data_IF_479205586073
#
_entry.id   IF_479205586073
#
_cell.length_a   1.000
_cell.length_b   1.000
_cell.length_c   1.000
_cell.angle_alpha   90.00
_cell.angle_beta   90.00
_cell.angle_gamma   90.00
#
_symmetry.space_group_name_H-M   'P 1'
#
loop_
_entity.id
_entity.type
_entity.pdbx_description
1 polymer ?
#
# COMPACT_ATOMS: atom_id res chain seq x y z
N UNK A 1 8.88 -8.98 11.78
CA UNK A 1 7.57 -8.09 10.61
C UNK A 1 8.24 -7.27 10.42
N UNK A 2 8.94 -6.89 9.23
CA UNK A 2 9.67 -5.74 8.60
C UNK A 2 8.30 -5.16 8.22
N UNK A 3 7.33 -5.11 7.79
CA UNK A 3 6.48 -4.20 6.79
C UNK A 3 4.96 -4.06 7.74
N UNK A 4 4.71 -2.61 7.75
CA UNK A 4 3.71 -2.73 8.55
C UNK A 4 2.80 -1.42 7.28
N UNK A 5 1.63 -1.84 7.29
CA UNK A 5 1.28 -1.80 6.32
C UNK A 5 -0.57 -1.02 6.90
N UNK A 6 -1.01 0.13 5.99
CA UNK A 6 -2.42 0.71 6.96
C UNK A 6 -2.66 1.29 5.65
N UNK A 7 -4.36 0.87 5.53
CA UNK A 7 -5.46 1.06 4.25
C UNK A 7 -6.18 2.01 4.55
N UNK A 8 -6.64 3.08 4.03
CA UNK A 8 -7.69 3.71 4.68
C UNK A 8 -8.82 4.18 3.54
N UNK A 9 -9.93 4.75 3.87
CA UNK A 9 -10.91 5.51 2.61
C UNK A 9 -10.34 6.82 2.27
N UNK A 10 -9.67 7.29 1.41
CA UNK A 10 -9.22 9.03 0.83
C UNK A 10 -10.44 10.09 1.47
N UNK A 11 -11.67 9.47 1.09
CA UNK A 11 -12.83 10.68 1.76
C UNK A 11 -13.27 9.75 2.95
N UNK A 12 -14.15 10.74 3.80
CA UNK A 12 -14.99 10.23 4.70
C UNK A 12 -14.74 8.90 5.47
N UNK A 13 -13.46 9.17 6.15
CA UNK A 13 -13.20 8.12 6.84
C UNK A 13 -12.73 8.72 8.28
N UNK A 14 -13.46 8.80 9.44
CA UNK A 14 -12.99 9.26 11.06
C UNK A 14 -12.41 7.94 11.10
N UNK A 15 -10.74 8.37 10.71
CA UNK A 15 -9.69 7.25 11.08
C UNK A 15 -10.25 5.84 11.02
N UNK A 16 -10.83 5.11 10.43
CA UNK A 16 -11.21 4.08 9.84
C UNK A 16 -10.30 3.17 8.57
N UNK A 17 -9.61 2.45 9.26
CA UNK A 17 -8.55 1.36 8.24
C UNK A 17 -8.48 0.13 8.92
N UNK A 18 -7.50 -0.50 7.68
CA UNK A 18 -6.63 -1.69 8.40
C UNK A 18 -5.74 -1.76 8.39
N UNK A 19 -5.02 -2.37 9.59
CA UNK A 19 -3.91 -2.52 9.84
C UNK A 19 -3.62 -3.89 9.38
N UNK A 20 -2.00 -4.22 8.64
CA UNK A 20 -1.32 -5.40 8.48
C UNK A 20 0.17 -5.47 8.86
N UNK A 21 0.79 -6.47 9.70
CA UNK A 21 2.13 -6.39 9.62
C UNK A 21 2.39 -7.76 9.03
N UNK A 22 3.73 -7.36 7.90
CA UNK A 22 3.82 -8.85 7.30
C UNK A 22 5.78 -8.76 7.18
N UNK A 23 6.15 -9.79 6.91
CA UNK A 23 7.34 -9.96 6.93
C UNK A 23 8.05 -10.11 4.82
N UNK A 24 7.11 -10.36 4.47
CA UNK A 24 7.71 -10.64 2.87
C UNK A 24 6.32 -9.61 2.16
N UNK A 25 7.12 -8.64 0.80
CA UNK A 25 6.50 -8.09 0.03
C UNK A 25 5.06 -9.06 -0.48
N UNK A 26 5.26 -9.76 -0.61
CA UNK A 26 4.51 -10.38 -1.71
C UNK A 26 2.88 -10.33 -0.49
N UNK A 27 3.30 -10.14 0.84
CA UNK A 27 2.19 -10.42 1.92
C UNK A 27 1.24 -9.35 2.09
N UNK A 28 2.34 -8.01 1.66
CA UNK A 28 2.09 -6.98 1.73
C UNK A 28 0.87 -6.36 0.60
N UNK A 29 1.51 -6.99 -0.92
CA UNK A 29 0.91 -7.28 -2.04
C UNK A 29 -0.71 -7.37 -1.91
N UNK A 30 -0.17 -8.95 -1.72
CA UNK A 30 -1.98 -9.56 -1.33
C UNK A 30 -3.03 -8.90 -0.28
N UNK A 31 -2.52 -7.81 0.53
CA UNK A 31 -2.99 -7.34 1.77
C UNK A 31 -3.93 -6.05 0.92
N UNK A 32 -3.12 -5.72 0.21
CA UNK A 32 -3.51 -4.25 -0.29
C UNK A 32 -4.68 -4.99 -1.55
N UNK A 33 -4.05 -5.76 -2.14
CA UNK A 33 -5.40 -6.34 -2.98
C UNK A 33 -6.38 -6.37 -2.80
N UNK A 34 -6.21 -7.17 -1.15
CA UNK A 34 -7.94 -7.62 -0.85
C UNK A 34 -8.33 -6.67 -0.43
N UNK A 35 -8.27 -5.11 0.30
CA UNK A 35 -8.47 -4.04 0.03
C UNK A 35 -9.32 -3.19 -1.09
N UNK A 36 -8.87 -3.52 -2.52
CA UNK A 36 -9.56 -2.78 -3.56
C UNK A 36 -10.17 -3.56 -3.82
N UNK A 37 -11.68 -3.15 -4.53
CA UNK A 37 -12.22 -1.77 -4.37
C UNK A 37 -13.37 -2.20 -3.16
N UNK A 38 -13.30 -1.63 -2.16
CA UNK A 38 -13.62 -2.04 -1.23
C UNK A 38 -14.50 -0.66 -0.51
N UNK A 39 -14.54 0.26 -0.99
CA UNK A 39 -15.03 1.67 -1.30
C UNK A 39 -16.27 2.11 -1.16
N UNK A 40 -16.63 2.18 0.30
CA UNK A 40 -17.96 3.00 0.54
C UNK A 40 -18.32 3.93 0.14
N UNK A 41 -17.10 5.21 0.10
CA UNK A 41 -17.32 6.45 -0.52
C UNK A 41 -16.84 6.69 -1.73
N UNK A 42 -15.56 6.06 -1.87
CA UNK A 42 -14.54 6.35 -2.69
C UNK A 42 -14.25 5.04 -2.82
N UNK A 43 -13.54 4.84 -4.65
CA UNK A 43 -13.05 4.08 -4.86
C UNK A 43 -11.09 3.85 -4.82
N UNK A 44 -10.74 4.87 -4.05
CA UNK A 44 -9.51 5.14 -3.92
C UNK A 44 -9.34 4.85 -2.83
N UNK A 45 -7.90 4.23 -2.33
CA UNK A 45 -7.08 4.09 -0.69
C UNK A 45 -6.02 4.70 -0.90
N UNK A 46 -6.02 5.25 0.68
CA UNK A 46 -4.91 5.60 0.71
C UNK A 46 -3.75 4.53 1.42
N UNK A 47 -2.77 4.17 0.97
CA UNK A 47 -2.14 3.35 1.44
C UNK A 47 -0.84 4.08 2.20
N UNK A 48 -0.20 3.56 3.25
CA UNK A 48 1.16 3.52 4.09
C UNK A 48 1.49 2.33 4.13
N UNK A 49 2.93 2.16 3.72
CA UNK A 49 3.81 1.13 4.19
C UNK A 49 4.96 1.55 4.53
N UNK A 50 4.95 1.13 5.96
CA UNK A 50 6.91 1.52 6.52
C UNK A 50 7.56 0.12 6.52
N UNK A 51 8.61 -0.16 6.16
CA UNK A 51 10.16 -0.64 6.13
C UNK A 51 10.57 -0.58 7.54
N UNK A 52 10.39 -1.41 8.14
CA UNK A 52 11.14 -0.70 9.62
C UNK A 52 12.55 -1.49 9.73
N UNK A 53 13.20 -2.03 8.24
CA UNK A 53 14.55 -2.29 8.51
C UNK A 53 15.40 -1.06 7.47
N UNK A 54 14.30 -0.81 6.57
CA UNK A 54 14.95 -0.05 5.81
C UNK A 54 15.32 1.31 6.35
N UNK A 55 14.03 1.63 7.82
CA UNK A 55 13.66 2.80 8.40
C UNK A 55 12.74 3.63 7.54
N UNK A 56 12.13 3.24 6.51
CA UNK A 56 11.92 4.51 5.46
C UNK A 56 10.06 4.05 5.26
N UNK A 57 9.47 4.82 4.90
CA UNK A 57 7.91 4.92 4.79
C UNK A 57 7.84 5.08 3.44
N UNK A 58 6.41 4.74 2.45
CA UNK A 58 5.86 5.31 1.75
C UNK A 58 4.30 5.37 1.84
N UNK A 59 3.87 6.53 1.27
CA UNK A 59 2.06 7.01 1.33
C UNK A 59 1.86 6.92 -0.43
N UNK A 60 1.00 6.51 -0.87
CA UNK A 60 0.32 7.03 -2.11
C UNK A 60 -1.18 6.63 -2.15
N UNK A 61 -1.88 7.34 -2.93
CA UNK A 61 -2.98 7.21 -2.87
C UNK A 61 -3.41 5.58 -4.04
N UNK A 62 -4.42 5.20 -4.09
CA UNK A 62 -4.22 4.16 -5.24
C UNK A 62 -6.00 3.67 -5.75
N UNK A 63 -6.09 3.29 -6.87
CA UNK A 63 -7.58 2.86 -7.64
C UNK A 63 -7.30 1.34 -7.65
N UNK A 64 -8.31 0.95 -8.07
CA UNK A 64 -8.40 -0.55 -8.13
C UNK A 64 -7.80 -0.59 -9.78
N UNK A 65 -8.22 0.14 -10.70
CA UNK A 65 -7.30 0.16 -11.87
C UNK A 65 -5.95 0.70 -12.09
N UNK A 66 -5.88 1.89 -11.11
CA UNK A 66 -3.98 2.01 -11.35
C UNK A 66 -3.56 0.51 -10.60
N UNK A 67 -4.28 -0.06 -9.55
CA UNK A 67 -3.07 -1.26 -9.10
C UNK A 67 -2.96 -2.04 -10.22
N UNK A 68 -4.20 -2.20 -10.84
CA UNK A 68 -4.03 -3.40 -11.64
C UNK A 68 -3.27 -3.25 -13.17
N UNK A 69 -3.27 -1.60 -13.26
CA UNK A 69 -1.96 -1.19 -14.18
C UNK A 69 -0.94 -1.58 -13.89
N UNK A 70 -0.37 -1.34 -12.68
CA UNK A 70 0.96 -1.08 -11.94
C UNK A 70 1.35 -1.78 -11.20
N UNK A 71 0.96 -2.45 -10.37
CA UNK A 71 0.95 -3.60 -9.68
C UNK A 71 0.49 -4.94 -9.39
N UNK A 72 -0.66 -5.43 -10.93
CA UNK A 72 -0.85 -6.79 -10.87
C UNK A 72 -0.53 -7.56 -10.68
N UNK A 73 1.03 -7.60 -10.43
CA UNK A 73 1.80 -8.74 -9.39
C UNK A 73 2.80 -8.41 -8.38
N UNK A 74 3.26 -9.25 -7.76
CA UNK A 74 3.58 -9.25 -6.34
C UNK A 74 5.23 -8.47 -6.74
N UNK A 75 6.00 -8.75 -7.98
CA UNK A 75 7.20 -8.21 -8.70
C UNK A 75 7.12 -6.87 -8.88
N UNK A 76 5.80 -6.89 -9.83
CA UNK A 76 5.43 -5.26 -10.29
C UNK A 76 5.36 -4.45 -9.40
N UNK A 77 5.05 -4.67 -8.09
CA UNK A 77 4.64 -4.12 -6.79
C UNK A 77 5.99 -3.58 -5.88
N UNK A 78 6.70 -4.94 -6.49
CA UNK A 78 7.80 -4.67 -5.32
C UNK A 78 9.01 -4.03 -5.83
N UNK A 79 8.85 -3.81 -7.51
CA UNK A 79 9.74 -2.70 -8.23
C UNK A 79 9.15 -1.47 -8.03
N UNK A 80 7.88 -0.65 -8.29
CA UNK A 80 7.42 0.09 -7.98
C UNK A 80 7.58 0.19 -6.20
N UNK A 81 7.35 -0.36 -5.19
CA UNK A 81 7.51 0.19 -4.15
C UNK A 81 9.06 0.25 -3.29
N UNK A 82 9.98 -0.50 -4.32
CA UNK A 82 11.44 -0.24 -3.89
C UNK A 82 12.18 1.47 -4.98
N UNK A 83 11.10 1.37 -6.19
CA UNK A 83 11.49 3.33 -6.46
C UNK A 83 10.71 4.19 -5.89
N UNK A 84 9.95 4.23 -5.16
CA UNK A 84 9.54 5.22 -4.08
C UNK A 84 10.00 4.98 -2.97
N UNK A 85 10.61 4.18 -2.55
CA UNK A 85 11.38 4.00 -1.40
C UNK A 85 12.93 4.61 -1.64
N UNK A 86 13.62 4.70 -2.76
CA UNK A 86 14.51 5.37 -3.43
C UNK A 86 14.58 6.58 -3.84
N UNK A 87 12.99 7.20 -4.45
CA UNK A 87 13.31 8.09 -4.10
C UNK A 87 12.69 9.28 -2.76
N UNK A 88 12.71 8.50 -1.70
CA UNK A 88 12.65 9.31 -0.45
C UNK A 88 14.02 9.17 0.26
N UNK A 89 15.08 9.68 -0.67
CA UNK A 89 16.53 9.48 -0.18
C UNK A 89 16.29 10.96 -0.20
N UNK A 90 16.57 11.45 0.97
CA UNK A 90 16.69 13.30 1.54
C UNK A 90 15.43 13.93 2.20
#
# INVERSE_FOLDING_TARGET
MRYQVFVEEEEGSDAGGDLGNFDQLDEVWAFIQSRLPTGVFSDRRLVWVKDREAKGDVSFSMTSALWAEHCETPLAFARCFKMFLAFKHD
#
